data_IF_087184352203
#
_entry.id   IF_087184352203
#
_cell.length_a   1.000
_cell.length_b   1.000
_cell.length_c   1.000
_cell.angle_alpha   90.00
_cell.angle_beta   90.00
_cell.angle_gamma   90.00
#
_symmetry.space_group_name_H-M   'P 1'
#
loop_
_entity.id
_entity.type
_entity.pdbx_description
1 polymer ?
#
# COMPACT_ATOMS: atom_id res chain seq x y z
N UNK A 1 -26.39 16.44 43.18
CA UNK A 1 -27.48 15.14 43.40
C UNK A 1 -28.42 15.05 41.99
N UNK A 2 -28.79 13.99 41.19
CA UNK A 2 -27.89 13.31 40.66
C UNK A 2 -28.17 12.49 38.81
N UNK A 3 -27.86 12.13 38.72
CA UNK A 3 -28.33 11.45 37.16
C UNK A 3 -27.21 11.60 35.79
N UNK A 4 -27.08 10.32 34.66
CA UNK A 4 -27.09 8.95 35.15
C UNK A 4 -25.90 8.63 34.26
N UNK A 5 -24.47 7.84 34.54
CA UNK A 5 -24.10 7.39 34.10
C UNK A 5 -24.63 6.21 33.22
N UNK A 6 -24.26 5.84 32.26
CA UNK A 6 -23.66 4.96 31.10
C UNK A 6 -22.68 4.22 30.71
N UNK A 7 -22.10 4.03 31.66
CA UNK A 7 -20.90 3.12 30.69
C UNK A 7 -21.44 1.86 29.86
N UNK A 8 -20.50 2.28 28.74
CA UNK A 8 -20.60 1.35 27.69
C UNK A 8 -19.01 1.58 28.02
N UNK A 9 -17.69 0.20 27.72
CA UNK A 9 -16.67 0.49 28.35
C UNK A 9 -15.90 1.15 27.21
N UNK A 10 -14.70 1.85 27.91
CA UNK A 10 -13.04 1.86 27.18
C UNK A 10 -12.58 3.09 26.46
N UNK A 11 -12.71 3.62 26.36
CA UNK A 11 -12.10 4.67 25.09
C UNK A 11 -11.73 5.99 25.76
N UNK A 12 -10.32 6.20 25.46
CA UNK A 12 -9.82 7.45 26.04
C UNK A 12 -8.75 7.50 24.94
N UNK A 13 -8.69 8.97 23.91
CA UNK A 13 -7.71 8.80 23.06
C UNK A 13 -6.38 9.51 23.76
N UNK A 14 -5.30 8.29 23.72
CA UNK A 14 -3.75 8.77 23.99
C UNK A 14 -3.44 9.36 22.71
N UNK A 15 -2.35 10.82 22.66
CA UNK A 15 -1.96 11.19 21.37
C UNK A 15 -0.67 10.50 21.37
N UNK A 16 0.43 9.51 21.83
CA UNK A 16 1.56 9.98 21.80
C UNK A 16 1.38 8.15 21.26
N UNK A 17 0.86 7.58 21.36
CA UNK A 17 1.32 5.94 20.41
C UNK A 17 0.02 5.56 19.44
N UNK A 18 -0.72 6.45 18.68
CA UNK A 18 -1.74 5.93 17.55
C UNK A 18 -1.69 4.41 17.35
N UNK A 19 -2.64 3.69 18.43
CA UNK A 19 -3.13 2.33 18.00
C UNK A 19 -4.49 2.14 17.96
N UNK A 20 -5.12 2.09 16.82
CA UNK A 20 -6.59 1.64 16.88
C UNK A 20 -6.55 -0.32 16.52
N UNK A 21 -7.32 -0.50 17.18
CA UNK A 21 -7.14 -2.39 16.44
C UNK A 21 -8.23 -3.26 17.27
N UNK A 22 -8.97 -3.33 15.68
CA UNK A 22 -10.01 -3.67 15.49
C UNK A 22 -10.40 -4.42 13.73
N UNK A 23 -9.91 -5.60 13.57
CA UNK A 23 -9.66 -5.75 12.21
C UNK A 23 -10.58 -7.56 12.38
N UNK A 24 -11.36 -7.51 11.50
CA UNK A 24 -12.45 -8.53 11.40
C UNK A 24 -11.13 -9.15 10.03
N UNK A 25 -11.30 -10.59 10.04
CA UNK A 25 -10.18 -11.79 9.60
C UNK A 25 -10.40 -11.82 7.66
N UNK A 26 -9.02 -10.64 6.95
CA UNK A 26 -9.35 -11.03 5.84
C UNK A 26 -8.21 -12.52 5.96
N UNK A 27 -8.64 -14.10 5.41
CA UNK A 27 -7.76 -14.62 5.86
C UNK A 27 -6.38 -14.92 4.92
N UNK A 28 -5.79 -14.01 5.70
CA UNK A 28 -4.33 -14.86 5.37
C UNK A 28 -3.04 -14.17 6.14
N UNK A 29 -3.19 -15.26 7.29
CA UNK A 29 -2.12 -15.32 8.47
C UNK A 29 -0.51 -14.89 7.73
N UNK A 30 -0.11 -14.74 6.70
CA UNK A 30 1.64 -14.74 6.15
C UNK A 30 1.68 -13.05 5.74
N UNK A 31 -0.23 -12.86 5.08
CA UNK A 31 0.04 -11.79 4.64
C UNK A 31 -0.04 -10.73 5.77
N UNK A 32 -0.53 -10.63 6.61
CA UNK A 32 -0.18 -9.77 8.18
C UNK A 32 0.86 -9.71 8.69
N UNK A 33 1.84 -10.74 8.56
CA UNK A 33 3.06 -10.79 8.93
C UNK A 33 4.14 -10.06 7.76
N UNK A 34 3.78 -9.64 6.76
CA UNK A 34 4.66 -8.94 5.16
C UNK A 34 3.97 -7.45 5.76
N UNK A 35 2.92 -7.42 6.01
CA UNK A 35 2.47 -6.01 6.19
C UNK A 35 3.22 -5.52 7.67
N UNK A 36 3.28 -6.41 8.74
CA UNK A 36 3.92 -5.45 9.69
C UNK A 36 5.27 -6.23 9.30
N UNK A 37 5.99 -6.23 8.80
CA UNK A 37 7.07 -6.39 7.55
C UNK A 37 7.53 -4.66 7.32
N UNK A 38 6.61 -4.81 6.68
CA UNK A 38 6.70 -3.36 5.40
C UNK A 38 6.52 -2.17 6.42
N UNK A 39 5.88 -2.10 7.32
CA UNK A 39 5.52 -0.95 8.18
C UNK A 39 6.70 -0.96 9.33
N UNK A 40 7.63 -1.86 9.41
CA UNK A 40 8.88 -1.50 10.17
C UNK A 40 9.54 -0.27 9.86
N UNK A 41 9.67 0.59 8.74
CA UNK A 41 10.11 1.59 8.56
C UNK A 41 9.89 2.85 9.64
N UNK A 42 8.76 2.84 9.59
CA UNK A 42 7.87 3.47 10.94
C UNK A 42 8.88 3.57 12.31
N UNK A 43 9.46 2.77 12.77
CA UNK A 43 9.76 2.28 14.34
C UNK A 43 11.37 1.57 13.95
N UNK A 44 12.86 2.10 13.18
CA UNK A 44 14.00 2.31 13.36
C UNK A 44 14.37 3.40 14.54
N UNK A 45 14.93 3.65 15.80
CA UNK A 45 15.82 3.99 16.26
C UNK A 45 17.11 4.85 15.39
N UNK A 46 17.37 6.05 15.30
CA UNK A 46 18.76 6.18 14.85
C UNK A 46 20.04 6.08 15.78
N UNK A 47 20.86 5.25 15.77
CA UNK A 47 22.10 5.38 16.38
C UNK A 47 22.96 6.67 16.78
N UNK A 48 23.13 7.32 17.92
CA UNK A 48 24.25 8.72 18.19
C UNK A 48 23.62 7.75 20.07
N UNK A 49 25.23 8.32 20.67
CA UNK A 49 26.02 9.07 20.31
C UNK A 49 27.20 8.54 20.78
N UNK A 50 28.65 8.53 20.42
CA UNK A 50 29.79 8.08 20.82
C UNK A 50 30.99 8.48 21.45
N UNK A 51 30.75 8.58 22.73
CA UNK A 51 32.45 8.98 23.47
C UNK A 51 32.15 7.94 24.76
N UNK A 52 33.03 7.55 25.81
CA UNK A 52 34.32 7.77 25.31
C UNK A 52 35.79 6.67 25.28
N UNK A 53 36.60 7.19 24.25
CA UNK A 53 37.80 6.27 25.00
C UNK A 53 38.29 5.25 25.70
N UNK A 54 38.98 4.19 25.60
CA UNK A 54 40.72 3.82 25.37
C UNK A 54 40.78 2.99 24.05
N UNK A 55 41.72 2.85 23.19
CA UNK A 55 42.44 1.27 23.40
C UNK A 55 42.47 0.49 22.20
N UNK A 56 43.57 0.61 21.22
CA UNK A 56 43.57 -1.09 20.96
C UNK A 56 43.31 -1.71 19.27
N UNK A 57 44.38 -1.12 18.55
CA UNK A 57 44.37 -2.41 17.18
C UNK A 57 45.57 -2.78 17.22
N UNK A 58 45.64 -3.64 16.46
CA UNK A 58 44.80 -4.39 14.84
C UNK A 58 44.29 -5.92 15.13
N UNK A 59 42.94 -6.30 14.53
CA UNK A 59 42.87 -7.52 13.88
C UNK A 59 43.61 -8.66 13.61
N UNK A 60 42.60 -9.79 14.27
CA UNK A 60 42.44 -10.87 13.67
C UNK A 60 41.84 -11.25 14.07
N UNK A 61 40.72 -12.47 13.36
CA UNK A 61 39.42 -12.79 13.87
C UNK A 61 39.33 -14.70 12.92
N UNK A 62 39.35 -15.69 13.89
CA UNK A 62 39.56 -16.65 13.00
C UNK A 62 38.08 -17.44 12.43
N UNK A 63 38.10 -18.22 10.95
CA UNK A 63 37.29 -18.93 10.65
C UNK A 63 37.16 -20.26 11.38
N UNK A 64 36.45 -21.29 11.16
CA UNK A 64 36.35 -22.95 11.43
C UNK A 64 35.49 -22.77 12.88
N UNK A 65 34.56 -24.25 12.91
CA UNK A 65 33.81 -24.59 11.69
C UNK A 65 32.58 -25.43 12.68
N UNK A 66 32.15 -26.13 11.52
CA UNK A 66 30.71 -26.88 11.96
C UNK A 66 29.85 -26.55 13.54
N UNK A 67 28.62 -27.38 13.60
CA UNK A 67 28.09 -28.81 13.07
C UNK A 67 26.23 -28.69 13.19
N UNK A 68 26.02 -29.63 12.24
CA UNK A 68 24.40 -29.82 12.16
C UNK A 68 24.10 -31.21 12.62
N UNK A 69 22.96 -31.06 13.02
CA UNK A 69 22.70 -32.98 13.95
C UNK A 69 21.46 -33.38 13.11
N UNK A 70 22.20 -33.95 11.88
CA UNK A 70 21.47 -35.25 11.33
C UNK A 70 21.97 -36.67 11.79
N UNK A 71 21.23 -37.41 12.23
CA UNK A 71 19.74 -38.25 11.08
C UNK A 71 19.41 -39.01 12.45
N UNK A 72 17.82 -39.98 12.38
CA UNK A 72 17.16 -40.77 11.78
C UNK A 72 16.07 -40.46 11.03
N UNK A 73 14.65 -41.06 11.31
CA UNK A 73 13.55 -41.32 10.43
C UNK A 73 11.97 -41.18 11.55
N UNK A 74 11.29 -40.36 10.81
CA UNK A 74 10.29 -40.49 10.81
C UNK A 74 9.02 -40.76 9.19
N UNK A 75 8.39 -42.07 9.12
CA UNK A 75 7.26 -42.69 7.88
C UNK A 75 6.89 -41.66 6.90
N UNK A 76 7.58 -41.66 5.60
CA UNK A 76 6.47 -40.78 4.68
C UNK A 76 5.07 -41.11 4.76
N UNK A 77 4.53 -40.54 5.22
CA UNK A 77 2.72 -40.73 4.23
C UNK A 77 2.87 -39.66 3.35
N UNK A 78 2.21 -39.61 2.04
CA UNK A 78 2.53 -38.59 1.12
C UNK A 78 0.93 -37.78 1.39
N UNK A 79 1.95 -36.47 1.33
CA UNK A 79 1.28 -35.21 1.55
C UNK A 79 0.66 -34.85 0.04
N UNK A 80 -0.75 -35.34 0.34
CA UNK A 80 -1.52 -35.15 -1.11
C UNK A 80 -1.45 -33.69 -1.49
N UNK A 81 -0.74 -33.28 -2.60
CA UNK A 81 -0.47 -32.05 -2.82
C UNK A 81 -1.52 -31.57 -3.29
N UNK A 82 -1.86 -30.47 -2.39
CA UNK A 82 -3.66 -29.94 -2.65
C UNK A 82 -3.57 -28.94 -3.42
N UNK A 83 -4.19 -29.33 -4.33
CA UNK A 83 -4.97 -28.63 -5.37
C UNK A 83 -5.29 -27.14 -4.92
N UNK A 84 -4.76 -26.17 -5.47
CA UNK A 84 -5.47 -24.41 -4.98
C UNK A 84 -6.88 -24.33 -4.27
N UNK A 85 -6.99 -24.13 -3.15
CA UNK A 85 -8.57 -24.15 -3.06
C UNK A 85 -9.13 -22.95 -3.62
N UNK A 86 -10.57 -23.28 -4.43
CA UNK A 86 -11.09 -21.99 -5.00
C UNK A 86 -11.15 -20.61 -4.21
N UNK A 87 -11.07 -19.75 -4.52
CA UNK A 87 -11.32 -18.35 -3.98
C UNK A 87 -12.46 -17.95 -2.93
N UNK A 88 -12.09 -17.61 -1.66
CA UNK A 88 -13.62 -17.69 -1.10
C UNK A 88 -14.64 -16.42 -1.96
N UNK A 89 -16.31 -16.95 -1.83
CA UNK A 89 -17.21 -15.85 -2.23
C UNK A 89 -16.93 -14.41 -2.27
N UNK A 90 -16.27 -14.11 -0.76
CA UNK A 90 -16.12 -13.18 -0.69
C UNK A 90 -14.99 -12.02 -1.56
N UNK A 91 -13.66 -12.89 -1.62
CA UNK A 91 -12.72 -12.48 -2.38
C UNK A 91 -13.32 -12.77 -3.96
N UNK A 92 -13.99 -13.28 -4.47
CA UNK A 92 -14.67 -13.20 -6.04
C UNK A 92 -15.18 -12.13 -5.78
N UNK A 93 -16.22 -11.82 -5.19
CA UNK A 93 -17.14 -10.72 -5.63
C UNK A 93 -16.55 -9.48 -5.39
N UNK A 94 -15.00 -9.08 -4.22
CA UNK A 94 -13.85 -8.14 -4.43
C UNK A 94 -13.25 -8.09 -5.62
N UNK A 95 -12.86 -9.48 -6.21
CA UNK A 95 -12.00 -9.00 -7.48
C UNK A 95 -12.77 -8.49 -8.77
N UNK A 96 -14.14 -8.89 -8.72
CA UNK A 96 -15.16 -8.85 -9.58
C UNK A 96 -15.35 -7.59 -9.52
N UNK A 97 -15.69 -6.92 -8.08
CA UNK A 97 -16.08 -5.25 -7.94
C UNK A 97 -15.14 -4.49 -8.12
N UNK A 98 -13.68 -4.79 -7.86
CA UNK A 98 -12.56 -4.07 -7.95
C UNK A 98 -12.36 -3.96 -9.33
N UNK A 99 -12.85 -4.84 -10.59
CA UNK A 99 -12.20 -4.18 -11.86
C UNK A 99 -13.58 -3.54 -12.41
N UNK A 100 -14.81 -4.41 -12.20
CA UNK A 100 -16.01 -3.77 -12.92
C UNK A 100 -16.20 -2.02 -12.19
N UNK A 101 -15.85 -1.62 -11.24
CA UNK A 101 -15.74 -0.58 -10.45
C UNK A 101 -14.31 0.43 -11.23
N UNK A 102 -13.57 -0.10 -11.34
CA UNK A 102 -12.20 0.93 -12.29
C UNK A 102 -12.89 0.48 -13.87
N UNK A 103 -12.96 -0.15 -14.23
CA UNK A 103 -13.64 0.09 -16.04
C UNK A 103 -14.82 0.81 -16.56
N UNK A 104 -15.68 0.86 -15.30
CA UNK A 104 -17.16 1.39 -15.79
C UNK A 104 -17.53 2.27 -14.27
N UNK A 105 -16.82 2.51 -13.57
CA UNK A 105 -17.37 3.21 -12.45
C UNK A 105 -18.38 3.32 -11.62
N UNK A 106 -18.67 3.50 -10.37
CA UNK A 106 -19.91 3.60 -9.34
C UNK A 106 -20.90 3.07 -9.68
N UNK A 107 -21.19 3.72 -10.88
CA UNK A 107 -22.48 3.12 -11.50
C UNK A 107 -23.21 1.75 -11.52
N UNK A 108 -22.11 0.61 -11.61
CA UNK A 108 -22.43 -0.68 -12.13
C UNK A 108 -23.57 -1.46 -11.04
N UNK A 109 -24.54 -1.95 -11.17
CA UNK A 109 -25.64 -2.43 -10.06
C UNK A 109 -25.13 -3.79 -9.83
N UNK A 110 -25.42 -4.12 -8.28
CA UNK A 110 -25.09 -5.25 -7.59
C UNK A 110 -25.16 -6.74 -8.43
N UNK A 111 -26.52 -6.69 -8.98
CA UNK A 111 -27.07 -7.89 -9.50
C UNK A 111 -26.24 -8.11 -10.77
N UNK A 112 -25.33 -7.48 -11.18
CA UNK A 112 -23.84 -7.22 -12.25
C UNK A 112 -22.73 -7.93 -11.34
N UNK A 113 -22.51 -7.47 -10.53
CA UNK A 113 -21.43 -8.27 -9.72
C UNK A 113 -21.55 -9.20 -9.27
N UNK A 114 -22.95 -9.98 -8.59
CA UNK A 114 -23.75 -11.21 -8.41
C UNK A 114 -23.01 -12.13 -9.35
N UNK A 115 -23.68 -11.83 -10.37
CA UNK A 115 -23.48 -12.82 -12.04
C UNK A 115 -22.21 -13.12 -12.45
N UNK A 116 -21.36 -11.57 -12.28
CA UNK A 116 -19.97 -12.22 -12.97
C UNK A 116 -19.19 -13.01 -12.34
N UNK A 117 -19.21 -12.38 -10.46
CA UNK A 117 -18.35 -13.29 -9.64
C UNK A 117 -18.69 -14.93 -9.29
N UNK A 118 -20.00 -15.13 -10.03
CA UNK A 118 -20.76 -16.53 -9.45
C UNK A 118 -20.59 -17.05 -7.92
N UNK A 119 -21.45 -16.29 -7.22
CA UNK A 119 -21.76 -16.43 -6.07
C UNK A 119 -23.45 -16.48 -5.83
N UNK A 120 -24.42 -17.15 -5.28
CA UNK A 120 -25.56 -17.05 -4.28
C UNK A 120 -25.85 -15.45 -4.35
N UNK A 121 -27.02 -14.92 -4.11
CA UNK A 121 -26.94 -13.28 -4.07
C UNK A 121 -27.40 -13.08 -2.58
N UNK A 122 -27.80 -14.27 -1.55
CA UNK A 122 -27.29 -14.49 -0.36
C UNK A 122 -26.31 -14.55 0.56
N UNK A 123 -25.01 -15.23 -0.68
CA UNK A 123 -23.38 -14.86 -0.22
C UNK A 123 -23.18 -13.61 -0.06
N UNK A 124 -23.67 -13.19 -1.35
CA UNK A 124 -23.09 -11.50 -1.54
C UNK A 124 -23.64 -10.70 0.17
N UNK A 125 -24.54 -10.47 0.20
CA UNK A 125 -25.24 -9.83 1.33
C UNK A 125 -24.40 -10.46 2.53
N UNK A 126 -24.19 -11.09 2.71
CA UNK A 126 -23.42 -12.59 4.11
C UNK A 126 -21.64 -11.80 4.11
N UNK A 127 -21.36 -11.12 2.82
CA UNK A 127 -19.84 -10.75 2.59
C UNK A 127 -19.55 -9.28 2.28
N UNK A 128 -20.90 -8.48 1.81
CA UNK A 128 -20.76 -7.12 1.97
C UNK A 128 -22.54 -6.64 1.76
N UNK A 129 -23.01 -6.27 2.95
CA UNK A 129 -23.88 -5.77 3.31
C UNK A 129 -24.63 -5.06 2.47
N UNK A 130 -23.89 -3.98 1.84
CA UNK A 130 -24.79 -2.64 1.32
C UNK A 130 -23.36 -2.89 0.32
N UNK A 131 -24.00 -1.82 -1.02
CA UNK A 131 -23.02 -1.49 -2.11
C UNK A 131 -21.73 -0.52 -1.85
N UNK A 132 -22.35 -0.06 -0.38
CA UNK A 132 -21.37 1.03 -0.11
C UNK A 132 -20.68 0.11 0.71
N UNK A 133 -20.68 -0.86 1.25
CA UNK A 133 -19.83 -1.29 1.92
C UNK A 133 -18.47 -1.86 1.36
N UNK A 134 -19.28 -2.06 -0.06
CA UNK A 134 -18.57 -3.21 -1.06
C UNK A 134 -17.40 -1.87 -1.69
N UNK A 135 -17.78 -0.90 -2.05
CA UNK A 135 -17.00 0.24 -2.32
C UNK A 135 -15.75 0.59 -1.66
N UNK A 136 -16.58 0.55 -0.11
CA UNK A 136 -15.43 0.58 0.65
C UNK A 136 -13.93 -0.49 0.71
N UNK A 137 -14.96 -1.53 0.69
CA UNK A 137 -13.59 -2.45 0.82
C UNK A 137 -13.04 -2.25 -0.57
N UNK A 138 -13.52 -2.09 -1.62
CA UNK A 138 -12.56 -2.23 -3.06
C UNK A 138 -11.47 -1.09 -2.67
N UNK A 139 -11.90 -0.19 -2.24
CA UNK A 139 -10.85 1.18 -2.38
C UNK A 139 -9.94 1.01 -1.11
N UNK A 140 -10.19 0.29 -0.11
CA UNK A 140 -9.49 -0.12 1.00
C UNK A 140 -8.23 -0.97 0.27
N UNK A 141 -8.73 -2.00 -0.39
CA UNK A 141 -7.78 -2.88 -1.08
C UNK A 141 -6.68 -2.75 -2.15
N UNK A 142 -7.59 -1.91 -2.76
CA UNK A 142 -6.60 -0.79 -3.76
C UNK A 142 -5.50 -0.03 -2.93
N UNK A 143 -6.02 0.33 -1.96
CA UNK A 143 -4.53 1.72 -1.41
C UNK A 143 -3.68 0.58 -0.58
N UNK A 144 -3.99 -0.72 -0.50
CA UNK A 144 -2.96 -1.63 0.51
C UNK A 144 -2.56 -2.37 -0.65
N UNK A 145 -2.71 -2.69 -2.18
CA UNK A 145 -2.19 -3.39 -3.28
C UNK A 145 -1.67 -2.42 -3.77
N UNK A 146 -1.76 -0.97 -4.02
CA UNK A 146 -1.26 0.01 -4.98
C UNK A 146 0.18 -0.09 -4.06
N UNK A 147 0.15 1.22 -2.43
CA UNK A 147 0.82 1.50 -2.03
C UNK A 147 1.68 0.69 -1.35
N UNK A 148 2.02 -0.78 -1.43
CA UNK A 148 2.66 -2.19 -0.98
C UNK A 148 3.39 -2.55 -2.19
N UNK A 149 2.49 -2.45 -3.37
CA UNK A 149 3.49 -2.70 -4.17
C UNK A 149 4.63 -0.84 -4.72
N UNK A 150 3.98 -0.32 -4.88
CA UNK A 150 4.63 1.36 -5.20
C UNK A 150 5.93 1.52 -4.06
N UNK A 151 5.66 1.37 -2.89
CA UNK A 151 6.67 1.28 -1.42
C UNK A 151 7.75 0.64 -2.20
N UNK A 152 7.49 -0.79 -1.96
CA UNK A 152 8.48 -1.49 -2.58
C UNK A 152 9.30 -1.52 -3.72
N UNK A 153 8.69 -0.78 -4.65
CA UNK A 153 9.38 -0.78 -5.93
C UNK A 153 10.44 0.40 -5.67
N UNK A 154 10.05 1.22 -5.79
CA UNK A 154 10.48 2.92 -5.23
C UNK A 154 11.94 2.26 -4.68
N UNK A 155 11.90 1.54 -3.22
CA UNK A 155 13.06 0.91 -2.12
C UNK A 155 14.06 0.17 -2.71
N UNK A 156 13.18 -0.67 -3.75
CA UNK A 156 13.88 -1.31 -4.48
C UNK A 156 14.80 -0.55 -5.99
N UNK A 157 14.41 0.22 -6.62
CA UNK A 157 14.80 0.99 -7.68
C UNK A 157 16.16 2.26 -6.53
N UNK A 158 15.95 2.49 -5.40
CA UNK A 158 16.26 3.01 -4.79
C UNK A 158 17.92 2.41 -4.47
N UNK A 159 17.84 1.21 -4.55
CA UNK A 159 18.94 0.17 -4.03
C UNK A 159 19.93 -0.18 -5.43
N UNK A 160 18.93 -0.34 -6.06
CA UNK A 160 19.28 -0.89 -7.72
C UNK A 160 20.14 0.59 -8.17
N UNK A 161 20.33 1.54 -8.31
CA UNK A 161 20.13 3.26 -9.20
C UNK A 161 20.22 4.58 -7.83
N UNK A 162 20.28 4.06 -6.73
CA UNK A 162 20.95 5.14 -5.66
C UNK A 162 19.19 6.10 -5.54
N UNK A 163 19.81 6.58 -4.11
CA UNK A 163 19.08 7.32 -3.71
C UNK A 163 18.82 9.01 -4.40
N UNK A 164 17.38 9.42 -4.88
CA UNK A 164 17.00 10.11 -5.77
C UNK A 164 15.18 10.20 -5.83
N UNK A 165 14.34 11.31 -5.96
CA UNK A 165 13.37 11.01 -6.31
C UNK A 165 12.84 10.71 -7.33
N UNK A 166 13.64 10.79 -8.12
CA UNK A 166 13.47 9.98 -9.96
C UNK A 166 12.91 8.40 -9.51
N UNK A 167 13.37 8.13 -8.57
CA UNK A 167 12.85 6.77 -8.55
C UNK A 167 11.08 6.77 -7.97
N UNK A 168 10.80 7.55 -8.01
CA UNK A 168 9.43 7.64 -8.06
C UNK A 168 8.83 7.45 -9.32
N UNK A 169 9.62 8.75 -10.30
CA UNK A 169 8.83 8.97 -11.77
C UNK A 169 9.23 7.08 -12.37
N UNK A 170 10.35 6.84 -11.92
CA UNK A 170 10.82 5.56 -12.85
C UNK A 170 9.61 4.33 -11.67
N UNK A 171 9.43 4.24 -10.95
CA UNK A 171 8.40 3.09 -10.66
C UNK A 171 6.72 3.69 -11.16
N UNK A 172 5.84 4.55 -11.39
CA UNK A 172 4.89 5.59 -11.71
C UNK A 172 5.11 5.34 -13.62
N UNK A 173 6.39 5.55 -14.42
CA UNK A 173 6.84 4.75 -15.35
C UNK A 173 6.15 2.89 -15.63
N UNK A 174 6.66 2.07 -14.71
CA UNK A 174 6.36 0.48 -14.81
C UNK A 174 5.00 0.66 -14.67
N UNK A 175 4.00 1.71 -13.49
CA UNK A 175 2.84 1.30 -13.59
C UNK A 175 2.21 1.91 -14.96
N UNK A 176 2.42 2.92 -15.31
CA UNK A 176 1.61 3.32 -16.47
C UNK A 176 1.84 2.65 -17.36
N UNK A 177 2.62 1.70 -17.66
CA UNK A 177 2.85 0.96 -18.98
C UNK A 177 2.10 -0.27 -18.75
N UNK A 178 1.03 -0.51 -17.77
CA UNK A 178 0.59 -2.13 -17.86
C UNK A 178 -0.62 -1.77 -18.61
N UNK A 179 -1.53 -2.97 -19.29
CA UNK A 179 -2.38 -3.08 -19.95
C UNK A 179 -3.21 -2.85 -18.80
N UNK A 180 -3.49 -3.03 -17.74
CA UNK A 180 -4.62 -2.54 -16.88
C UNK A 180 -4.79 -0.92 -16.06
N UNK A 181 -3.68 -0.06 -16.40
CA UNK A 181 -3.55 1.23 -16.15
C UNK A 181 -4.67 2.27 -16.71
N UNK A 182 -6.07 2.41 -15.94
CA UNK A 182 -6.50 3.52 -16.20
C UNK A 182 -7.10 4.72 -15.30
N UNK A 183 -5.44 4.83 -14.80
CA UNK A 183 -5.38 6.70 -13.70
C UNK A 183 -5.07 6.28 -12.28
N UNK A 184 -5.51 6.77 -11.78
CA UNK A 184 -5.55 6.90 -10.01
C UNK A 184 -7.30 6.10 -10.00
N UNK A 185 -7.30 5.55 -8.97
CA UNK A 185 -9.12 5.01 -8.34
C UNK A 185 -9.20 5.71 -7.91
N UNK A 186 -8.41 6.32 -6.68
CA UNK A 186 -8.71 7.44 -5.46
C UNK A 186 -9.28 8.68 -6.58
N UNK A 187 -9.03 9.37 -7.57
CA UNK A 187 -9.09 10.86 -8.13
C UNK A 187 -10.20 10.01 -8.98
N UNK A 188 -10.27 8.75 -9.98
CA UNK A 188 -11.27 8.63 -10.03
C UNK A 188 -12.60 7.90 -9.98
N UNK A 189 -11.95 7.73 -8.61
CA UNK A 189 -13.55 7.84 -7.46
C UNK A 189 -13.76 9.19 -6.78
N UNK A 190 -13.48 10.19 -6.85
CA UNK A 190 -13.89 11.50 -6.44
C UNK A 190 -14.32 12.49 -7.13
N UNK A 191 -14.17 11.95 -8.99
CA UNK A 191 -14.50 12.19 -10.15
C UNK A 191 -16.50 11.29 -10.40
N UNK A 192 -16.59 10.01 -9.44
CA UNK A 192 -17.95 9.83 -9.53
C UNK A 192 -18.48 9.97 -8.95
N UNK A 193 -20.14 10.92 -9.20
CA UNK A 193 -21.19 11.34 -8.87
C UNK A 193 -22.43 10.21 -7.94
N UNK A 194 -21.53 8.97 -7.87
CA UNK A 194 -21.94 8.00 -7.40
C UNK A 194 -20.98 7.28 -6.29
N UNK A 195 -20.06 7.93 -5.98
CA UNK A 195 -19.46 7.55 -4.49
C UNK A 195 -20.45 7.91 -3.44
N UNK A 196 -20.30 7.05 -2.82
CA UNK A 196 -21.31 7.14 -1.15
C UNK A 196 -20.29 8.17 -0.23
N UNK A 197 -20.50 8.71 0.56
CA UNK A 197 -19.89 9.89 1.63
C UNK A 197 -18.96 8.52 2.74
N UNK A 198 -19.54 7.57 2.68
CA UNK A 198 -18.51 6.34 3.86
C UNK A 198 -17.60 5.56 2.94
N UNK A 199 -17.34 6.43 1.75
CA UNK A 199 -16.09 6.04 1.04
C UNK A 199 -14.78 7.21 0.54
N UNK A 200 -15.44 8.29 0.68
CA UNK A 200 -14.86 9.52 0.66
C UNK A 200 -13.93 9.60 1.76
N UNK A 201 -14.31 9.05 2.82
CA UNK A 201 -13.06 9.13 4.05
C UNK A 201 -12.27 8.10 4.08
N UNK A 202 -12.31 7.01 3.02
CA UNK A 202 -11.13 5.94 2.59
C UNK A 202 -10.10 7.15 1.09
N UNK A 203 -10.83 8.00 0.69
CA UNK A 203 -10.13 8.38 -0.51
C UNK A 203 -8.63 9.62 0.29
N UNK A 204 -9.79 10.38 1.30
CA UNK A 204 -8.61 11.34 2.49
C UNK A 204 -7.65 9.92 3.27
N UNK A 205 -7.67 8.97 3.41
CA UNK A 205 -7.22 8.49 4.20
C UNK A 205 -5.72 8.15 3.42
N UNK A 206 -6.04 7.60 2.24
CA UNK A 206 -5.08 7.06 1.12
C UNK A 206 -4.06 8.46 0.73
N UNK A 207 -4.66 9.53 0.63
CA UNK A 207 -4.04 10.80 0.29
C UNK A 207 -3.13 11.04 1.35
N UNK A 208 -3.37 11.39 2.46
CA UNK A 208 -2.47 11.47 4.18
C UNK A 208 -1.50 10.32 4.28
N UNK A 209 -2.29 9.20 3.59
CA UNK A 209 -0.88 7.87 4.14
C UNK A 209 -0.42 8.47 2.79
N UNK A 210 -0.33 8.39 1.78
CA UNK A 210 0.72 9.09 0.75
C UNK A 210 1.59 10.10 1.14
N UNK A 211 0.80 11.37 1.63
CA UNK A 211 1.88 12.31 1.77
C UNK A 211 2.85 11.87 3.22
N UNK A 212 2.33 10.91 4.17
CA UNK A 212 3.83 10.71 5.29
C UNK A 212 4.69 9.55 4.57
N UNK A 213 4.24 9.06 3.64
CA UNK A 213 4.86 7.85 3.00
C UNK A 213 5.93 8.94 1.82
N UNK A 214 5.65 9.91 1.75
CA UNK A 214 6.57 11.07 0.58
C UNK A 214 7.31 11.96 1.66
N UNK A 215 7.21 12.12 2.34
CA UNK A 215 7.81 12.93 3.87
C UNK A 215 8.98 11.46 4.29
N UNK A 216 8.20 10.79 4.55
CA UNK A 216 9.72 9.50 5.00
C UNK A 216 10.49 8.92 3.95
N UNK A 217 10.14 9.23 2.46
CA UNK A 217 10.71 9.24 1.79
C UNK A 217 12.15 10.37 1.52
N UNK A 218 11.62 11.59 1.70
CA UNK A 218 12.48 13.06 1.55
C UNK A 218 13.53 12.43 2.20
N UNK A 219 13.16 12.49 3.85
CA UNK A 219 13.94 11.98 4.52
C UNK A 219 15.04 11.06 4.42
N UNK A 220 14.85 9.51 3.67
CA UNK A 220 15.65 8.01 3.35
C UNK A 220 16.67 9.41 2.21
N UNK A 221 16.01 10.07 0.89
CA UNK A 221 16.96 10.04 0.35
C UNK A 221 18.25 11.36 0.74
N UNK A 222 17.67 12.07 1.58
CA UNK A 222 18.47 12.88 2.31
C UNK A 222 18.30 14.56 2.08
N UNK A 223 16.81 14.76 1.68
CA UNK A 223 16.27 16.46 1.56
C UNK A 223 15.32 16.42 2.81
N UNK A 224 15.16 17.73 2.74
CA UNK A 224 14.30 18.41 3.55
C UNK A 224 12.95 17.59 3.37
N UNK A 225 12.55 16.76 4.47
CA UNK A 225 11.27 16.94 4.37
C UNK A 225 10.27 17.56 5.15
N UNK A 226 9.82 18.88 4.57
CA UNK A 226 8.64 19.70 4.64
C UNK A 226 7.69 19.25 3.67
N UNK A 227 6.13 19.75 4.70
CA UNK A 227 4.93 19.78 3.85
C UNK A 227 5.21 20.60 2.71
N UNK A 228 5.32 21.28 2.41
CA UNK A 228 6.00 22.06 1.22
C UNK A 228 6.63 20.91 -0.02
N UNK A 229 7.54 20.94 0.31
CA UNK A 229 8.29 19.69 -0.62
C UNK A 229 7.30 18.66 -0.86
N UNK A 230 6.71 17.78 0.31
CA UNK A 230 5.82 16.50 0.30
C UNK A 230 4.90 17.12 -1.18
N UNK A 231 4.02 18.56 -0.70
CA UNK A 231 2.50 18.91 -0.94
C UNK A 231 3.30 19.09 -2.93
N UNK A 232 4.69 19.84 -2.92
CA UNK A 232 4.94 19.60 -4.38
C UNK A 232 5.31 18.56 -5.00
N UNK A 233 5.93 17.50 -4.44
CA UNK A 233 5.96 16.19 -5.19
C UNK A 233 4.76 15.37 -5.66
N UNK A 234 4.04 15.43 -4.56
CA UNK A 234 2.42 14.75 -4.51
C UNK A 234 1.72 15.54 -5.84
N UNK A 235 1.69 16.38 -5.88
CA UNK A 235 1.41 17.42 -7.27
C UNK A 235 1.80 16.78 -8.73
N UNK A 236 3.23 16.98 -8.60
CA UNK A 236 3.92 16.43 -9.48
C UNK A 236 3.10 15.00 -10.15
N UNK A 237 3.55 13.94 -8.97
CA UNK A 237 2.85 12.45 -8.51
C UNK A 237 1.47 12.71 -9.71
N UNK A 238 0.61 13.31 -9.10
CA UNK A 238 -0.94 12.92 -9.17
C UNK A 238 -1.29 14.02 -10.88
N UNK A 239 -0.14 14.83 -11.21
CA UNK A 239 -0.19 15.41 -12.49
C UNK A 239 0.59 14.09 -13.24
N UNK A 240 1.40 13.58 -13.40
CA UNK A 240 1.69 12.78 -13.95
C UNK A 240 0.55 11.65 -14.68
N UNK A 241 0.17 11.40 -13.32
CA UNK A 241 -0.99 9.86 -13.22
C UNK A 241 -2.19 10.33 -14.42
N UNK A 242 -2.46 11.32 -13.74
CA UNK A 242 -3.55 12.51 -14.88
C UNK A 242 -3.23 12.98 -16.19
N UNK A 243 -1.60 13.15 -16.22
CA UNK A 243 -1.06 13.50 -18.05
C UNK A 243 -1.37 12.07 -18.59
N UNK A 244 -0.97 10.90 -17.97
CA UNK A 244 -0.53 9.48 -18.63
C UNK A 244 -2.20 9.45 -19.13
N UNK A 245 -3.11 9.18 -18.25
CA UNK A 245 -4.40 8.89 -18.33
C UNK A 245 -5.27 9.52 -19.34
N UNK A 246 -4.76 11.15 -19.36
CA UNK A 246 -6.10 11.60 -20.52
C UNK A 246 -5.12 11.31 -22.05
N UNK A 247 -4.40 10.46 -22.32
CA UNK A 247 -3.91 10.46 -23.43
C UNK A 247 -4.03 9.73 -24.70
N UNK A 248 -4.67 10.43 -25.73
CA UNK A 248 -5.16 9.30 -26.50
C UNK A 248 -3.69 9.11 -27.62
N UNK A 249 -2.33 8.98 -27.65
CA UNK A 249 -1.61 8.08 -28.25
C UNK A 249 -0.44 7.44 -27.00
N UNK A 250 0.31 6.48 -27.92
CA UNK A 250 0.70 5.38 -27.18
C UNK A 250 2.34 5.49 -26.04
N UNK A 251 2.90 6.42 -26.73
CA UNK A 251 3.81 6.84 -25.68
C UNK A 251 3.75 7.55 -24.56
N UNK A 252 2.23 8.13 -24.33
CA UNK A 252 1.95 9.15 -23.47
C UNK A 252 1.84 8.74 -21.80
N UNK A 253 1.87 7.43 -21.47
CA UNK A 253 2.39 7.25 -20.18
C UNK A 253 4.01 7.31 -20.01
N UNK A 254 4.61 7.39 -21.21
CA UNK A 254 6.12 7.10 -21.24
C UNK A 254 6.40 9.09 -20.96
N UNK A 255 5.90 9.05 -21.70
CA UNK A 255 6.14 11.01 -21.75
C UNK A 255 5.97 11.75 -20.65
N UNK A 256 4.30 11.11 -19.76
CA UNK A 256 4.37 11.67 -18.43
C UNK A 256 5.54 11.23 -17.35
N UNK A 257 5.79 10.38 -17.17
CA UNK A 257 6.82 9.69 -16.87
C UNK A 257 8.29 10.20 -17.03
N UNK A 258 8.75 10.58 -17.81
CA UNK A 258 9.64 11.42 -18.33
C UNK A 258 9.50 12.91 -17.91
N UNK A 259 8.17 13.31 -17.66
CA UNK A 259 8.17 14.84 -17.38
C UNK A 259 8.01 15.13 -15.87
N UNK A 260 7.99 14.21 -15.01
CA UNK A 260 7.94 13.55 -13.85
C UNK A 260 9.35 13.88 -13.07
N UNK A 261 10.37 12.64 -14.06
CA UNK A 261 11.67 12.80 -13.83
C UNK A 261 12.46 14.22 -14.01
N UNK A 262 11.87 14.63 -15.28
CA UNK A 262 12.67 16.46 -15.41
C UNK A 262 11.78 16.93 -14.61
N UNK A 263 11.25 17.25 -13.37
CA UNK A 263 10.77 17.73 -12.25
C UNK A 263 11.17 17.10 -10.91
N UNK A 264 11.05 16.40 -11.25
CA UNK A 264 11.68 16.07 -9.22
C UNK A 264 13.09 16.00 -9.52
N UNK A 265 14.13 15.92 -10.58
CA UNK A 265 15.33 16.07 -10.20
C UNK A 265 15.64 17.66 -10.23
N UNK A 266 14.59 18.42 -10.03
CA UNK A 266 14.76 19.79 -10.01
C UNK A 266 14.54 20.06 -8.44
N UNK A 267 14.24 19.49 -7.47
CA UNK A 267 13.80 19.16 -6.32
C UNK A 267 14.46 18.43 -5.50
N UNK A 268 15.94 17.27 -6.19
CA UNK A 268 16.82 16.30 -5.82
C UNK A 268 17.76 17.49 -5.48
N UNK A 269 17.98 18.53 -5.44
CA UNK A 269 19.16 19.31 -5.18
C UNK A 269 18.91 19.21 -3.31
N UNK A 270 20.27 19.03 -2.76
CA UNK A 270 20.49 19.26 -1.71
C UNK A 270 20.83 21.66 -1.59
N UNK A 271 20.32 20.83 -0.02
CA UNK A 271 20.08 22.78 0.58
C UNK A 271 21.51 22.87 0.83
#
# INVERSE_FOLDING_TARGET
MPGRHIHTAGERIDVERFRVFAIHPIAHASQQREIAQALRFVRAPHPGDASTRTGGCPATNPLVCLELPVDRPVCHTDAVASSPARPSPAVRILDTANRLFYDEGFRVGIDRVISESKVAKASFYRAYPSKDDLIVAVLRRRHEEWTRWFVRRVDALTTERGRSLVRLADALGEWFARDDFRGSPFTNAMADASLPRTAVEVVHRHDEALRRALLAYLEHVGLEASDEVADQVSLIVEGAIVRAQRADRPDAAAAAARAAASLLARLDRPV
#
